data_IF_174762988515
#
_entry.id   IF_174762988515
#
_cell.length_a   1.000
_cell.length_b   1.000
_cell.length_c   1.000
_cell.angle_alpha   90.00
_cell.angle_beta   90.00
_cell.angle_gamma   90.00
#
_symmetry.space_group_name_H-M   'P 1'
#
loop_
_entity.id
_entity.type
_entity.pdbx_description
1 polymer ?
#
# COMPACT_ATOMS: atom_id res chain seq x y z
N UNK A 1 8.62 -22.33 5.93
CA UNK A 1 9.93 -21.59 5.14
C UNK A 1 10.09 -20.37 5.75
N UNK A 2 10.69 -19.49 5.99
CA UNK A 2 11.06 -18.14 6.51
C UNK A 2 11.84 -17.67 4.94
N UNK A 3 11.29 -17.29 4.08
CA UNK A 3 11.90 -16.34 3.31
C UNK A 3 13.36 -15.56 3.87
N UNK A 4 14.09 -16.13 3.75
CA UNK A 4 15.53 -15.48 3.58
C UNK A 4 15.47 -14.21 3.17
N UNK A 5 15.69 -13.45 4.63
CA UNK A 5 15.82 -11.79 3.94
C UNK A 5 17.17 -11.53 3.89
N UNK A 6 17.16 -11.88 2.45
CA UNK A 6 18.59 -11.50 1.66
C UNK A 6 19.35 -10.15 1.97
N UNK A 7 20.31 -9.89 2.65
CA UNK A 7 21.18 -9.42 3.02
C UNK A 7 21.47 -8.16 2.26
N UNK A 8 20.80 -7.34 1.69
CA UNK A 8 20.81 -5.91 0.71
C UNK A 8 22.48 -5.69 1.10
N UNK A 9 22.92 -5.31 0.46
CA UNK A 9 24.46 -4.98 0.15
C UNK A 9 24.53 -3.27 0.87
N UNK A 10 25.32 -2.43 1.63
CA UNK A 10 25.19 -1.20 1.88
C UNK A 10 24.92 -0.34 1.15
N UNK A 11 25.61 -1.20 -0.41
CA UNK A 11 25.71 -0.47 -1.57
C UNK A 11 24.59 -0.86 -2.44
N UNK A 12 23.42 -1.69 -2.35
CA UNK A 12 22.59 -1.84 -3.06
C UNK A 12 21.53 -0.44 -2.41
N UNK A 13 21.56 -0.69 -0.65
CA UNK A 13 20.61 0.47 -0.16
C UNK A 13 21.00 1.83 -0.57
N UNK A 14 22.07 2.10 -0.61
CA UNK A 14 22.83 3.40 -1.16
C UNK A 14 22.23 3.64 -2.72
N UNK A 15 22.20 2.64 -3.30
CA UNK A 15 21.84 3.07 -4.68
C UNK A 15 19.98 3.12 -4.80
N UNK A 16 19.20 2.14 -3.59
CA UNK A 16 18.30 2.54 -3.59
C UNK A 16 17.56 4.24 -3.47
N UNK A 17 18.20 4.45 -2.24
CA UNK A 17 18.00 6.11 -1.61
C UNK A 17 18.46 6.79 -3.19
N UNK A 18 19.43 6.90 -3.43
CA UNK A 18 19.89 7.36 -4.72
C UNK A 18 18.86 7.52 -5.73
N UNK A 19 17.70 6.30 -6.20
CA UNK A 19 16.78 5.96 -6.93
C UNK A 19 15.57 6.73 -6.41
N UNK A 20 15.44 6.74 -5.29
CA UNK A 20 14.54 7.39 -4.59
C UNK A 20 14.51 8.62 -4.26
N UNK A 21 15.57 9.13 -4.59
CA UNK A 21 15.67 10.50 -4.38
C UNK A 21 15.66 11.46 -5.87
N UNK A 22 16.18 10.81 -7.09
CA UNK A 22 15.78 11.32 -8.01
C UNK A 22 14.91 11.00 -8.92
N UNK A 23 13.42 9.86 -8.27
CA UNK A 23 12.25 9.89 -8.14
C UNK A 23 11.69 11.02 -7.49
N UNK A 24 11.83 11.34 -6.21
CA UNK A 24 11.06 12.48 -5.53
C UNK A 24 11.58 13.50 -6.33
N UNK A 25 12.63 13.69 -6.51
CA UNK A 25 12.98 15.79 -6.94
C UNK A 25 11.99 15.76 -8.23
N UNK A 26 12.04 14.78 -9.04
CA UNK A 26 11.41 15.22 -10.53
C UNK A 26 9.97 15.11 -10.67
N UNK A 27 9.16 14.61 -9.19
CA UNK A 27 7.56 14.78 -9.51
C UNK A 27 7.29 15.80 -7.94
N UNK A 28 8.21 16.46 -7.10
CA UNK A 28 8.44 17.15 -6.22
C UNK A 28 8.81 18.50 -6.37
N UNK A 29 8.65 19.40 -6.69
CA UNK A 29 9.30 20.73 -7.46
C UNK A 29 9.93 21.55 -5.82
N UNK A 30 9.22 21.35 -4.95
CA UNK A 30 8.99 21.79 -3.24
C UNK A 30 10.57 20.64 -2.76
N UNK A 31 10.92 19.33 -3.05
CA UNK A 31 11.28 18.96 -2.36
C UNK A 31 13.25 19.19 -2.37
N UNK A 32 13.57 19.74 -3.56
CA UNK A 32 14.91 20.56 -3.18
C UNK A 32 14.87 21.61 -2.17
N UNK A 33 14.10 22.77 -2.65
CA UNK A 33 14.06 23.75 -1.17
C UNK A 33 14.32 23.09 0.41
N UNK A 34 13.40 22.23 0.37
CA UNK A 34 12.93 21.60 1.92
C UNK A 34 14.34 21.33 2.06
N UNK A 35 15.01 20.48 1.22
CA UNK A 35 16.23 19.70 1.34
C UNK A 35 17.12 20.31 1.78
N UNK A 36 17.35 21.42 0.97
CA UNK A 36 18.39 22.32 1.57
C UNK A 36 18.45 23.16 2.64
N UNK A 37 17.34 23.67 3.41
CA UNK A 37 16.66 23.64 4.16
C UNK A 37 17.38 23.01 5.27
N UNK A 38 16.29 21.65 5.47
CA UNK A 38 17.34 20.60 6.28
C UNK A 38 18.94 20.08 6.82
N UNK A 39 19.32 20.97 5.56
CA UNK A 39 21.02 20.42 5.51
C UNK A 39 21.07 21.72 6.32
N UNK A 40 20.94 22.82 5.59
CA UNK A 40 21.59 24.07 6.53
C UNK A 40 21.43 24.75 7.71
N UNK A 41 20.11 24.42 7.84
CA UNK A 41 19.51 24.96 9.82
C UNK A 41 20.00 24.71 10.99
N UNK A 42 20.38 23.00 10.82
CA UNK A 42 21.35 22.83 11.71
C UNK A 42 22.93 23.08 11.95
N UNK A 43 23.69 23.89 10.87
CA UNK A 43 24.79 24.53 10.37
C UNK A 43 24.78 26.05 10.85
N UNK A 44 23.42 26.43 10.81
CA UNK A 44 23.17 27.86 10.88
C UNK A 44 23.34 27.96 12.42
N UNK A 45 22.39 27.12 13.19
CA UNK A 45 22.28 27.14 14.59
C UNK A 45 23.65 27.15 15.32
N UNK A 46 24.21 25.81 15.05
CA UNK A 46 25.71 25.62 15.25
C UNK A 46 26.38 26.74 15.63
N UNK A 47 26.64 27.62 14.56
CA UNK A 47 27.73 28.60 13.58
C UNK A 47 27.15 29.86 14.62
N UNK A 48 25.90 29.80 15.26
CA UNK A 48 25.07 30.92 16.13
C UNK A 48 25.57 30.64 17.32
N UNK A 49 25.59 29.75 17.93
CA UNK A 49 25.79 29.08 19.29
C UNK A 49 26.96 29.16 19.40
N UNK A 50 28.44 29.08 18.02
CA UNK A 50 29.79 29.01 18.50
C UNK A 50 29.81 30.31 18.56
N UNK A 51 29.31 31.27 17.77
CA UNK A 51 29.87 32.42 17.38
C UNK A 51 29.18 33.46 18.68
N UNK A 52 28.35 33.42 19.27
CA UNK A 52 27.51 34.27 19.87
C UNK A 52 27.87 33.42 21.55
N UNK A 53 27.88 32.11 21.87
CA UNK A 53 28.10 31.88 23.06
C UNK A 53 29.34 30.82 23.21
N UNK A 54 30.31 31.27 22.41
CA UNK A 54 31.43 30.45 22.49
C UNK A 54 31.42 29.04 23.11
N UNK A 55 30.25 28.29 22.17
CA UNK A 55 30.05 26.74 22.17
C UNK A 55 31.45 25.91 21.56
N UNK A 56 31.64 24.87 22.23
CA UNK A 56 32.79 24.11 21.10
C UNK A 56 32.54 23.62 19.93
N UNK A 57 33.80 24.02 19.33
CA UNK A 57 33.34 23.63 17.86
C UNK A 57 33.32 22.19 16.96
N UNK A 58 33.39 21.02 18.72
CA UNK A 58 32.79 19.98 18.08
C UNK A 58 31.40 19.57 18.07
N UNK A 59 30.24 20.57 18.12
CA UNK A 59 29.32 20.65 17.89
C UNK A 59 28.47 20.83 16.58
N UNK A 60 29.63 20.74 15.21
CA UNK A 60 29.55 20.48 14.15
C UNK A 60 29.51 19.21 13.97
N UNK A 61 29.73 18.66 14.40
CA UNK A 61 29.91 17.18 14.67
C UNK A 61 28.22 16.65 14.83
N UNK A 62 27.37 17.18 15.76
CA UNK A 62 26.46 16.57 15.73
C UNK A 62 25.24 17.58 14.96
N UNK A 63 25.40 18.74 14.14
CA UNK A 63 24.93 19.40 13.34
C UNK A 63 24.95 18.41 11.79
N UNK A 64 26.01 17.84 11.27
CA UNK A 64 26.18 16.60 10.43
C UNK A 64 25.06 15.56 10.55
N UNK A 65 25.12 15.01 12.01
CA UNK A 65 24.38 13.74 12.04
C UNK A 65 23.05 14.08 12.21
N UNK A 66 22.35 15.40 12.70
CA UNK A 66 21.11 16.33 12.56
C UNK A 66 20.44 16.35 11.14
N UNK A 67 21.69 16.55 10.42
CA UNK A 67 21.62 16.57 8.93
C UNK A 67 21.45 16.04 8.16
N UNK A 68 21.78 14.73 8.27
CA UNK A 68 21.77 13.49 7.90
C UNK A 68 20.75 12.62 7.97
N UNK A 69 19.94 13.11 9.07
CA UNK A 69 19.24 12.07 9.76
C UNK A 69 17.65 13.06 9.55
N UNK A 70 17.62 14.09 9.49
CA UNK A 70 16.71 15.28 8.87
C UNK A 70 16.63 14.67 7.25
N UNK A 71 17.53 14.97 6.59
CA UNK A 71 17.34 14.21 5.10
C UNK A 71 16.67 12.74 4.33
N UNK A 72 17.02 11.91 5.80
CA UNK A 72 16.71 10.90 5.34
C UNK A 72 14.96 10.83 5.78
N UNK A 73 14.21 11.06 6.96
CA UNK A 73 13.03 11.45 7.28
C UNK A 73 12.19 12.39 6.42
N UNK A 74 12.68 13.51 5.79
CA UNK A 74 12.26 14.32 4.39
C UNK A 74 11.84 13.68 3.26
N UNK A 75 13.05 12.94 2.88
CA UNK A 75 13.17 12.21 1.81
C UNK A 75 12.18 11.16 1.82
N UNK A 76 11.98 10.15 3.23
CA UNK A 76 11.16 9.29 3.29
C UNK A 76 9.75 9.50 3.36
N UNK A 77 9.39 10.43 4.02
CA UNK A 77 7.90 11.29 4.01
C UNK A 77 7.03 11.64 2.88
N UNK A 78 8.33 12.73 2.22
CA UNK A 78 8.00 13.20 0.64
C UNK A 78 7.65 12.24 -0.38
N UNK A 79 8.82 10.80 -0.27
CA UNK A 79 8.92 10.12 -1.72
C UNK A 79 7.44 9.12 -0.97
N UNK A 80 6.95 9.04 0.29
CA UNK A 80 5.51 7.97 -0.12
C UNK A 80 4.21 8.96 0.06
N UNK A 81 4.39 10.67 -0.18
CA UNK A 81 3.61 11.51 -0.53
C UNK A 81 3.09 11.06 -2.24
N UNK A 82 4.44 11.27 -2.55
CA UNK A 82 4.53 11.25 -4.14
C UNK A 82 3.76 9.84 -4.67
N UNK A 83 4.54 8.42 -4.18
CA UNK A 83 4.13 7.05 -4.59
C UNK A 83 2.73 7.02 -4.02
N UNK A 84 2.18 7.77 -3.14
CA UNK A 84 0.15 7.98 -2.77
C UNK A 84 -0.36 8.97 -3.90
N UNK A 85 0.20 9.46 -4.41
CA UNK A 85 -0.54 10.13 -5.23
C UNK A 85 -0.41 9.34 -6.97
N UNK A 86 0.77 9.07 -6.99
CA UNK A 86 0.37 7.95 -8.15
C UNK A 86 -0.12 6.82 -7.99
N UNK A 87 -0.53 6.54 -7.09
CA UNK A 87 -1.61 5.15 -6.63
C UNK A 87 -2.49 5.75 -6.83
N UNK A 88 -2.86 6.91 -7.23
CA UNK A 88 -4.29 7.19 -7.50
C UNK A 88 -4.84 6.56 -8.61
N UNK A 89 -5.39 5.95 -9.35
CA UNK A 89 -6.27 5.32 -10.39
C UNK A 89 -4.99 4.48 -10.97
N UNK A 90 -4.36 3.69 -10.28
CA UNK A 90 -3.57 2.10 -10.57
C UNK A 90 -4.48 1.68 -9.88
N UNK A 91 -5.50 0.37 -10.49
CA UNK A 91 -5.87 -0.94 -10.62
C UNK A 91 -5.05 -1.50 -9.02
N UNK A 92 -5.73 -1.57 -8.21
CA UNK A 92 -4.75 -2.24 -6.79
C UNK A 92 -4.15 -1.40 -6.02
N UNK A 93 -4.08 0.24 -6.48
CA UNK A 93 -3.50 1.25 -5.69
C UNK A 93 -4.17 1.16 -4.52
N UNK A 94 -5.17 0.72 -4.06
CA UNK A 94 -6.37 1.20 -2.99
C UNK A 94 -5.45 -0.05 -1.55
N UNK A 95 -5.06 -1.22 -2.44
CA UNK A 95 -4.64 -2.35 -1.30
C UNK A 95 -2.78 -1.99 -1.40
N UNK A 96 -2.06 -1.41 -2.28
CA UNK A 96 -0.65 -0.90 -2.10
C UNK A 96 -0.33 0.03 -0.99
N UNK A 97 -1.41 1.42 -0.85
CA UNK A 97 -1.25 2.03 0.55
C UNK A 97 -1.32 1.23 1.99
N UNK A 98 -2.67 -0.07 2.01
CA UNK A 98 -2.82 -0.38 3.18
C UNK A 98 -1.77 -1.75 3.68
N UNK A 99 -1.26 -2.50 2.72
CA UNK A 99 -0.34 -3.34 2.36
C UNK A 99 0.84 -3.11 3.52
N UNK A 100 1.10 -3.63 4.90
CA UNK A 100 1.69 -2.85 5.68
C UNK A 100 1.51 -1.81 7.31
N UNK A 101 -0.04 -1.48 6.82
CA UNK A 101 -0.32 -1.23 8.14
C UNK A 101 -0.37 -2.13 9.34
N UNK A 102 0.34 -1.62 10.46
CA UNK A 102 1.00 -2.31 11.46
C UNK A 102 -0.93 -3.12 12.37
N UNK A 103 -0.87 -3.99 12.17
CA UNK A 103 -2.27 -4.42 13.36
C UNK A 103 -3.02 -4.57 12.32
N UNK A 104 -3.57 -4.28 10.86
CA UNK A 104 -4.29 -4.91 10.07
C UNK A 104 -3.53 -6.21 8.93
N UNK A 105 -4.86 -7.39 8.88
CA UNK A 105 -4.46 -8.22 8.05
C UNK A 105 -5.26 -7.98 7.12
N UNK A 106 -4.42 -7.88 5.66
CA UNK A 106 -5.11 -7.48 4.56
C UNK A 106 -5.35 -9.20 3.46
N UNK A 107 -6.45 -8.79 2.83
CA UNK A 107 -6.73 -10.39 2.31
C UNK A 107 -6.78 -9.46 0.44
N UNK A 108 -6.11 -9.61 -0.60
CA UNK A 108 -6.14 -8.97 -1.53
C UNK A 108 -7.38 -9.97 -2.63
N UNK A 109 -8.19 -8.74 -3.43
CA UNK A 109 -9.07 -9.55 -4.69
C UNK A 109 -9.98 -10.80 -3.95
N UNK A 110 -10.58 -10.48 -2.56
CA UNK A 110 -11.98 -11.96 -1.96
C UNK A 110 -12.93 -11.68 -3.31
N UNK A 111 -13.24 -11.06 -3.77
CA UNK A 111 -13.82 -10.68 -5.61
C UNK A 111 -13.81 -9.84 -6.19
N UNK A 112 -13.39 -10.61 -7.44
CA UNK A 112 -13.08 -9.94 -8.70
C UNK A 112 -13.91 -9.90 -9.60
N UNK A 113 -14.40 -8.98 -10.39
CA UNK A 113 -15.10 -8.91 -11.55
C UNK A 113 -13.83 -9.23 -12.53
N UNK A 114 -12.92 -8.01 -12.77
CA UNK A 114 -12.40 -7.90 -13.81
C UNK A 114 -10.72 -7.37 -12.91
N UNK A 115 -9.59 -6.89 -13.80
CA UNK A 115 -8.26 -6.46 -12.86
C UNK A 115 -8.26 -4.88 -12.53
N UNK A 116 -9.78 -4.40 -12.94
CA UNK A 116 -10.24 -3.18 -12.68
C UNK A 116 -11.40 -2.78 -11.53
N UNK A 117 -11.78 -4.24 -11.28
CA UNK A 117 -13.26 -3.80 -10.35
C UNK A 117 -12.88 -5.11 -9.35
N UNK A 118 -12.49 -4.64 -8.28
CA UNK A 118 -11.96 -5.68 -7.37
C UNK A 118 -12.87 -5.17 -5.73
N UNK A 119 -12.77 -6.46 -5.10
CA UNK A 119 -13.01 -6.34 -3.75
C UNK A 119 -11.62 -6.72 -2.95
N UNK A 120 -11.44 -5.78 -1.89
CA UNK A 120 -10.38 -6.01 -0.77
C UNK A 120 -10.97 -6.17 0.38
N UNK A 121 -10.18 -7.40 1.50
CA UNK A 121 -11.21 -7.26 2.68
C UNK A 121 -9.28 -6.99 3.63
N UNK A 122 -9.57 -5.99 4.57
CA UNK A 122 -8.60 -5.38 5.36
C UNK A 122 -9.66 -6.21 7.30
N UNK A 123 -8.95 -7.12 8.23
CA UNK A 123 -9.38 -7.12 9.54
C UNK A 123 -8.66 -6.60 10.06
N UNK A 124 -9.11 -5.87 11.41
CA UNK A 124 -8.26 -5.08 12.77
C UNK A 124 -8.83 -5.04 13.13
N UNK A 125 -8.49 -3.87 14.33
CA UNK A 125 -9.12 -3.31 15.92
C UNK A 125 -10.84 -2.75 15.48
N UNK A 126 -10.88 -2.41 14.62
CA UNK A 126 -12.32 -1.84 14.34
C UNK A 126 -13.27 -3.17 13.87
N UNK A 127 -12.50 -4.09 13.44
CA UNK A 127 -13.71 -4.93 12.94
C UNK A 127 -12.87 -5.71 11.51
N UNK A 128 -14.40 -5.57 10.66
CA UNK A 128 -13.70 -6.07 9.27
C UNK A 128 -14.01 -4.75 8.17
N UNK A 129 -13.04 -4.73 7.43
CA UNK A 129 -13.55 -3.37 6.60
C UNK A 129 -13.44 -4.11 4.74
N UNK A 130 -14.35 -3.94 4.00
CA UNK A 130 -14.52 -4.13 2.88
C UNK A 130 -14.12 -3.03 1.84
N UNK A 131 -13.05 -3.05 0.65
CA UNK A 131 -12.46 -1.53 0.21
C UNK A 131 -13.07 -2.45 -1.02
N UNK A 132 -13.69 -1.86 -1.56
CA UNK A 132 -14.10 -1.81 -3.54
C UNK A 132 -13.36 -0.93 -4.08
N UNK A 133 -12.84 -1.61 -5.17
CA UNK A 133 -11.85 -0.82 -6.15
C UNK A 133 -12.46 -1.20 -7.37
N UNK A 134 -12.87 0.29 -8.27
CA UNK A 134 -13.21 -0.22 -9.20
C UNK A 134 -14.71 0.41 -9.24
N UNK A 135 -15.68 0.73 -10.52
CA UNK A 135 -16.76 1.03 -11.12
C UNK A 135 -18.47 -0.01 -10.33
N UNK A 136 -19.22 0.44 -10.97
CA UNK A 136 -20.24 -0.18 -10.04
C UNK A 136 -20.35 -1.62 -9.71
N UNK A 137 -19.74 -2.47 -10.99
CA UNK A 137 -19.51 -3.90 -10.91
C UNK A 137 -19.07 -4.26 -9.22
N UNK A 138 -18.17 -3.54 -8.54
CA UNK A 138 -17.36 -3.40 -7.54
C UNK A 138 -18.25 -3.58 -6.18
N UNK A 139 -19.35 -2.51 -6.63
CA UNK A 139 -20.33 -1.61 -5.63
C UNK A 139 -20.91 -3.31 -5.34
N UNK A 140 -21.55 -4.08 -6.67
CA UNK A 140 -22.13 -5.12 -6.35
C UNK A 140 -21.41 -6.44 -5.55
N UNK A 141 -20.44 -6.84 -5.94
CA UNK A 141 -19.57 -7.45 -5.38
C UNK A 141 -19.24 -7.22 -3.86
N UNK A 142 -19.02 -5.98 -3.67
CA UNK A 142 -19.27 -5.71 -2.24
C UNK A 142 -20.29 -5.58 -1.12
N UNK A 143 -21.26 -5.80 -1.94
CA UNK A 143 -22.72 -6.29 -1.25
C UNK A 143 -23.34 -7.45 -0.77
N UNK A 144 -22.70 -8.38 -1.84
CA UNK A 144 -22.59 -9.97 -1.79
C UNK A 144 -21.81 -10.16 -0.67
N UNK A 145 -20.27 -10.48 -0.78
CA UNK A 145 -19.64 -10.09 0.13
C UNK A 145 -19.62 -10.09 1.65
N UNK A 146 -20.53 -8.78 1.72
CA UNK A 146 -20.75 -8.09 3.65
C UNK A 146 -21.82 -9.42 3.47
N UNK A 147 -22.65 -9.62 2.77
CA UNK A 147 -24.01 -10.80 2.88
C UNK A 147 -23.20 -11.96 3.83
N UNK A 148 -22.22 -12.66 2.94
CA UNK A 148 -21.65 -13.92 2.75
C UNK A 148 -20.71 -13.65 4.34
N UNK A 149 -20.17 -12.58 4.68
CA UNK A 149 -19.15 -12.51 5.59
C UNK A 149 -19.73 -12.04 7.11
N UNK A 150 -20.97 -11.65 6.80
CA UNK A 150 -21.97 -11.05 8.18
C UNK A 150 -22.45 -12.26 8.84
N UNK A 151 -22.58 -13.50 7.77
CA UNK A 151 -22.82 -15.01 8.90
C UNK A 151 -21.88 -15.10 9.37
N UNK A 152 -20.67 -15.14 9.27
CA UNK A 152 -19.50 -15.44 10.01
C UNK A 152 -19.03 -14.64 11.20
N UNK A 153 -19.17 -13.24 10.84
CA UNK A 153 -18.33 -12.41 11.96
C UNK A 153 -19.14 -12.33 12.90
N UNK A 154 -20.38 -12.94 12.88
CA UNK A 154 -21.20 -12.62 14.76
C UNK A 154 -21.47 -11.37 14.78
N UNK A 155 -21.03 -10.84 16.13
CA UNK A 155 -20.95 -9.21 15.90
C UNK A 155 -20.46 -8.15 16.06
N UNK A 156 -19.08 -8.85 15.20
CA UNK A 156 -18.04 -7.62 14.55
C UNK A 156 -18.75 -6.88 13.79
N UNK A 157 -18.35 -5.59 13.40
CA UNK A 157 -18.54 -4.63 13.04
C UNK A 157 -18.77 -5.07 11.32
N UNK A 158 -18.95 -4.39 10.12
CA UNK A 158 -18.23 -4.29 9.30
C UNK A 158 -18.69 -3.18 8.14
N UNK A 159 -17.21 -2.55 7.77
CA UNK A 159 -17.21 -1.47 7.56
C UNK A 159 -17.60 -1.95 5.73
N UNK A 160 -17.63 -0.66 5.15
CA UNK A 160 -17.74 -0.69 3.56
C UNK A 160 -17.32 0.86 2.69
N UNK A 161 -15.90 0.79 2.33
CA UNK A 161 -15.75 2.03 1.63
C UNK A 161 -15.42 1.36 0.10
N UNK A 162 -15.69 2.66 -0.69
CA UNK A 162 -15.24 2.20 -2.00
C UNK A 162 -14.10 3.32 -2.52
N UNK A 163 -13.22 2.67 -3.12
CA UNK A 163 -12.06 3.36 -3.29
C UNK A 163 -12.37 4.38 -4.74
N UNK A 164 -12.36 5.61 -5.01
CA UNK A 164 -12.44 6.04 -6.11
C UNK A 164 -12.02 8.10 -5.74
N UNK A 165 -12.60 8.79 -6.83
CA UNK A 165 -12.54 10.02 -6.82
C UNK A 165 -13.92 11.35 -6.42
N UNK A 166 -15.08 10.41 -6.69
CA UNK A 166 -16.19 10.77 -6.44
C UNK A 166 -16.89 11.24 -5.33
N UNK A 167 -17.92 11.22 -5.04
CA UNK A 167 -18.60 12.27 -3.66
C UNK A 167 -18.92 11.05 -2.73
N UNK A 168 -18.63 10.26 -2.96
CA UNK A 168 -19.16 9.01 -2.19
C UNK A 168 -17.96 8.13 -1.78
N UNK A 169 -17.01 8.38 -2.51
CA UNK A 169 -15.25 7.70 -2.72
C UNK A 169 -14.74 8.21 -1.70
N UNK A 170 -13.99 6.97 -1.21
CA UNK A 170 -12.49 7.58 -0.35
C UNK A 170 -11.40 7.60 -1.11
N UNK A 171 -10.76 9.09 -1.37
CA UNK A 171 -9.39 8.88 -2.26
C UNK A 171 -8.50 7.91 -1.50
N UNK A 172 -7.68 7.52 -2.40
CA UNK A 172 -6.87 6.55 -2.64
C UNK A 172 -5.64 6.61 -1.37
N UNK A 173 -5.58 8.69 -1.10
CA UNK A 173 -4.63 9.21 -0.03
C UNK A 173 -5.16 9.28 1.19
N UNK A 174 -6.50 9.45 1.23
CA UNK A 174 -7.38 9.58 2.52
C UNK A 174 -7.84 8.17 3.39
N UNK A 175 -7.38 7.28 2.30
CA UNK A 175 -8.17 5.90 2.78
C UNK A 175 -7.52 5.62 4.23
N UNK A 176 -6.40 5.32 4.24
CA UNK A 176 -5.82 4.78 5.42
C UNK A 176 -5.55 5.80 6.51
N UNK A 177 -6.20 7.22 6.29
CA UNK A 177 -6.48 8.34 7.52
C UNK A 177 -8.21 8.01 8.02
N UNK A 178 -9.19 7.59 6.94
CA UNK A 178 -10.15 7.24 6.89
C UNK A 178 -10.60 5.53 8.17
N UNK A 179 -9.65 4.61 7.65
CA UNK A 179 -9.53 3.62 8.61
C UNK A 179 -8.73 3.88 9.77
N UNK A 180 -8.28 4.62 9.98
CA UNK A 180 -7.27 4.84 11.27
C UNK A 180 -8.34 5.49 12.26
N UNK A 181 -8.85 6.35 11.34
CA UNK A 181 -9.96 7.05 12.41
C UNK A 181 -11.62 6.33 12.76
N UNK A 182 -11.46 4.53 12.54
CA UNK A 182 -12.36 3.83 12.79
C UNK A 182 -12.39 3.55 14.69
N UNK A 183 -13.51 3.28 15.43
CA UNK A 183 -13.55 3.57 16.68
C UNK A 183 -13.12 1.87 17.05
N UNK A 184 -12.36 1.31 17.82
CA UNK A 184 -11.31 0.31 18.04
C UNK A 184 -12.72 -0.71 18.84
N UNK A 185 -13.52 -1.16 18.09
CA UNK A 185 -14.45 -2.02 18.84
C UNK A 185 -14.23 -3.85 18.95
N UNK A 186 -12.62 -4.17 18.37
CA UNK A 186 -12.50 -5.50 18.82
C UNK A 186 -11.16 -5.87 19.53
N UNK A 187 -10.74 -6.15 20.42
CA UNK A 187 -9.41 -6.34 20.83
C UNK A 187 -8.33 -7.16 19.61
N UNK A 188 -7.12 -7.18 19.71
CA UNK A 188 -6.34 -7.29 19.10
C UNK A 188 -6.30 -9.06 18.89
N UNK A 189 -6.39 -9.99 19.74
CA UNK A 189 -6.70 -11.76 19.60
C UNK A 189 -7.87 -11.73 19.00
N UNK A 190 -9.31 -11.12 19.33
CA UNK A 190 -10.43 -11.31 18.75
C UNK A 190 -10.50 -11.18 16.92
N UNK A 191 -9.87 -10.05 16.47
CA UNK A 191 -9.92 -9.51 15.46
C UNK A 191 -8.59 -10.16 14.49
N UNK A 192 -7.61 -11.22 15.47
CA UNK A 192 -6.81 -12.54 14.47
C UNK A 192 -7.75 -14.04 14.58
N UNK A 193 -8.72 -13.91 15.56
CA UNK A 193 -10.27 -15.40 15.41
C UNK A 193 -10.81 -14.98 14.10
N UNK A 194 -11.22 -13.62 14.25
CA UNK A 194 -12.04 -13.36 12.90
C UNK A 194 -11.52 -13.04 11.43
N UNK A 195 -9.99 -13.30 11.91
CA UNK A 195 -9.36 -13.22 10.51
C UNK A 195 -8.95 -14.73 9.83
N UNK A 196 -9.04 -15.59 11.02
CA UNK A 196 -8.65 -16.91 10.98
C UNK A 196 -10.25 -17.70 9.97
N UNK A 197 -11.12 -17.25 10.85
CA UNK A 197 -12.73 -17.95 10.25
C UNK A 197 -12.67 -17.03 9.13
N UNK A 198 -12.23 -15.99 8.65
CA UNK A 198 -12.72 -15.19 7.21
C UNK A 198 -11.46 -16.09 6.13
N UNK A 199 -10.28 -16.11 6.51
CA UNK A 199 -9.52 -16.92 5.70
C UNK A 199 -10.23 -18.49 5.56
N UNK A 200 -10.43 -19.47 6.81
CA UNK A 200 -11.69 -20.61 6.46
C UNK A 200 -12.01 -20.19 5.67
N UNK A 201 -13.47 -19.58 5.58
CA UNK A 201 -14.27 -19.29 4.32
C UNK A 201 -14.02 -19.35 3.14
N UNK A 202 -12.34 -19.17 3.07
CA UNK A 202 -12.18 -19.08 1.39
C UNK A 202 -12.39 -17.84 0.78
N UNK A 203 -11.81 -17.30 -0.51
CA UNK A 203 -12.07 -16.44 -1.34
C UNK A 203 -13.25 -16.95 -2.15
N UNK A 204 -13.97 -16.22 -2.72
CA UNK A 204 -15.27 -16.40 -3.87
C UNK A 204 -14.57 -16.07 -5.39
N UNK A 205 -12.95 -16.54 -5.37
CA UNK A 205 -12.78 -16.30 -6.53
C UNK A 205 -13.70 -17.66 -7.77
N UNK A 206 -14.03 -16.92 -8.88
CA UNK A 206 -13.67 -17.09 -10.68
C UNK A 206 -12.05 -16.46 -10.61
N UNK A 207 -11.21 -16.84 -10.28
CA UNK A 207 -10.11 -16.58 -11.23
C UNK A 207 -10.50 -16.30 -12.68
N UNK A 208 -10.12 -14.78 -12.90
CA UNK A 208 -10.23 -13.82 -14.61
C UNK A 208 -9.98 -15.56 -15.23
N UNK A 209 -10.59 -16.29 -15.99
CA UNK A 209 -9.84 -17.26 -16.85
C UNK A 209 -8.93 -16.36 -17.94
N UNK A 210 -7.87 -16.92 -17.80
CA UNK A 210 -7.23 -15.83 -19.51
C UNK A 210 -7.90 -16.31 -20.32
N UNK A 211 -7.78 -15.61 -21.51
CA UNK A 211 -8.46 -15.98 -22.83
C UNK A 211 -9.08 -17.25 -23.00
N UNK A 212 -9.80 -17.74 -22.38
CA UNK A 212 -10.28 -19.25 -23.66
C UNK A 212 -10.01 -19.35 -24.65
N UNK A 213 -9.47 -20.08 -25.48
CA UNK A 213 -9.59 -19.97 -26.96
C UNK A 213 -11.51 -20.37 -27.34
N UNK A 214 -11.54 -19.61 -28.19
CA UNK A 214 -12.88 -19.52 -28.54
C UNK A 214 -13.67 -20.97 -29.22
N UNK A 215 -12.42 -21.45 -29.92
CA UNK A 215 -12.75 -22.51 -30.61
C UNK A 215 -11.78 -24.09 -30.08
N UNK A 216 -12.79 -24.83 -30.47
CA UNK A 216 -12.65 -26.42 -30.31
C UNK A 216 -12.01 -26.63 -31.71
N UNK A 217 -12.32 -25.55 -32.29
CA UNK A 217 -12.09 -25.62 -33.91
C UNK A 217 -10.39 -25.69 -33.94
N UNK A 218 -9.61 -25.03 -33.44
CA UNK A 218 -8.17 -24.36 -33.22
C UNK A 218 -7.68 -25.64 -32.64
N UNK A 219 -7.96 -26.22 -31.84
CA UNK A 219 -7.65 -27.63 -31.33
C UNK A 219 -7.15 -28.85 -32.56
N UNK A 220 -8.40 -28.94 -33.13
CA UNK A 220 -8.37 -30.24 -34.14
C UNK A 220 -7.45 -29.61 -35.21
N UNK A 221 -7.46 -28.10 -35.64
CA UNK A 221 -6.64 -27.79 -37.07
C UNK A 221 -5.08 -27.73 -36.30
N UNK A 222 -4.30 -27.75 -34.96
CA UNK A 222 -3.06 -27.78 -34.54
C UNK A 222 -2.95 -29.44 -34.59
N UNK A 223 -3.53 -30.49 -34.41
CA UNK A 223 -3.42 -31.81 -34.04
C UNK A 223 -3.69 -32.30 -35.46
N UNK A 224 -3.98 -32.03 -36.21
CA UNK A 224 -3.19 -32.64 -37.85
C UNK A 224 -2.63 -32.07 -38.37
N UNK A 225 -2.25 -30.92 -37.84
CA UNK A 225 -0.31 -30.42 -38.71
C UNK A 225 0.82 -31.14 -37.85
N UNK A 226 0.38 -31.86 -36.48
CA UNK A 226 1.50 -32.18 -35.74
C UNK A 226 1.48 -33.81 -36.58
N UNK A 227 0.17 -34.50 -36.72
CA UNK A 227 0.74 -36.32 -37.62
C UNK A 227 0.97 -36.02 -39.19
N UNK A 228 0.94 -34.45 -39.31
CA UNK A 228 1.66 -34.88 -41.18
C UNK A 228 3.09 -34.23 -41.28
N UNK A 229 3.65 -34.69 -39.96
CA UNK A 229 5.34 -34.49 -40.39
C UNK A 229 5.51 -35.88 -40.16
N UNK A 230 5.67 -36.97 -41.02
CA UNK A 230 6.53 -38.07 -40.86
C UNK A 230 6.97 -38.03 -42.75
#
# INVERSE_FOLDING_TARGET
>A
MAKQQEKTSFKDKLKTIGMAFKYTTKRDKWFLPVQAIVVLLPFIIVTALVVFLSWPWFWYVSALFIALIGCMITLNTRTTKVISKEAVGRPGGGYALIDGMRGWHMTPAVAAASETDMVHRAVGKPGVVLLAEGGGKSRKLMSQERKRISRVVGSTPVYTFVIGEGENEVSVTDLRKTLMKLPRNIKAKDANHVHKRLTALGNALPMPKGPTPTSTNAMKGARRSMLRGR
#
